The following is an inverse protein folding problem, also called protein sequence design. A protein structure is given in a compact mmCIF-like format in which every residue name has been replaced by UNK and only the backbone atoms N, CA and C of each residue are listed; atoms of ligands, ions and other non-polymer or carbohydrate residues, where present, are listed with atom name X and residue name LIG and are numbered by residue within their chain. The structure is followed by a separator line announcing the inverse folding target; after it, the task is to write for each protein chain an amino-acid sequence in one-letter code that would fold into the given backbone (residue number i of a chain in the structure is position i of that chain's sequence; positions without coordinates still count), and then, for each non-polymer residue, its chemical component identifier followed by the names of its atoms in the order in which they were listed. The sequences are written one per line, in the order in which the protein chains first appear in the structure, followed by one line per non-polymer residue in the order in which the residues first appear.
data_IF_504593622838
#
_entry.id   IF_504593622838
#
_cell.length_a   1.000
_cell.length_b   1.000
_cell.length_c   1.000
_cell.angle_alpha   90.00
_cell.angle_beta   90.00
_cell.angle_gamma   90.00
#
_symmetry.space_group_name_H-M   'P 1'
#
loop_
_entity.id
_entity.type
_entity.pdbx_description
1 polymer ?
#
# COMPACT_ATOMS: atom_id res chain seq x y z
N UNK A 1 13.34 -11.97 -9.41
CA UNK A 1 12.08 -12.36 -10.11
C UNK A 1 11.39 -11.94 -8.79
N UNK A 2 10.73 -10.77 -8.86
CA UNK A 2 9.47 -10.62 -8.04
C UNK A 2 8.76 -11.75 -7.25
N UNK A 3 7.93 -11.58 -6.50
CA UNK A 3 7.10 -12.51 -5.27
C UNK A 3 5.71 -12.36 -6.27
N UNK A 4 5.40 -11.14 -7.03
CA UNK A 4 4.24 -10.95 -7.90
C UNK A 4 4.24 -11.91 -9.24
N UNK A 5 5.42 -11.80 -9.68
CA UNK A 5 5.76 -12.61 -11.07
C UNK A 5 5.78 -14.07 -10.47
N UNK A 6 6.41 -14.63 -9.31
CA UNK A 6 6.24 -16.05 -8.70
C UNK A 6 4.74 -16.16 -9.16
N UNK A 7 3.85 -15.52 -8.02
CA UNK A 7 2.23 -15.75 -7.89
C UNK A 7 1.47 -15.69 -8.97
N UNK A 8 2.00 -15.30 -10.02
CA UNK A 8 1.60 -15.49 -11.40
C UNK A 8 1.51 -16.41 -12.19
N UNK A 9 2.56 -17.04 -12.52
CA UNK A 9 2.88 -18.76 -12.57
C UNK A 9 2.51 -19.28 -12.30
N UNK A 10 1.84 -19.61 -10.77
CA UNK A 10 1.05 -20.65 -10.35
C UNK A 10 -0.81 -20.14 -10.77
N UNK A 11 -0.72 -19.44 -11.51
CA UNK A 11 -2.18 -19.35 -11.94
C UNK A 11 -1.86 -20.05 -13.51
N UNK A 12 -1.82 -21.19 -13.37
CA UNK A 12 -2.17 -21.81 -15.09
C UNK A 12 -3.25 -22.48 -15.26
N UNK A 13 -3.89 -22.82 -16.10
CA UNK A 13 -5.13 -21.88 -16.80
C UNK A 13 -6.29 -22.50 -16.11
N UNK A 14 -7.07 -21.60 -15.27
CA UNK A 14 -8.47 -22.02 -15.21
C UNK A 14 -9.38 -22.45 -17.06
N UNK A 15 -9.55 -23.76 -16.38
CA UNK A 15 -10.08 -24.17 -17.72
C UNK A 15 -11.35 -23.76 -18.65
N UNK A 16 -11.33 -22.80 -19.53
CA UNK A 16 -12.12 -21.84 -20.13
C UNK A 16 -11.65 -19.74 -20.17
N UNK A 17 -10.33 -19.88 -19.17
CA UNK A 17 -9.83 -18.77 -19.91
C UNK A 17 -9.31 -18.59 -21.45
N UNK A 18 -10.09 -17.30 -21.92
CA UNK A 18 -9.48 -17.31 -23.03
C UNK A 18 -7.95 -17.09 -23.63
N UNK A 19 -7.11 -17.05 -24.73
CA UNK A 19 -5.88 -16.41 -24.85
C UNK A 19 -5.48 -15.41 -24.63
N UNK A 20 -6.63 -14.42 -24.59
CA UNK A 20 -6.90 -12.75 -24.70
C UNK A 20 -6.74 -12.69 -23.15
N UNK A 21 -7.52 -13.35 -22.17
CA UNK A 21 -7.48 -13.15 -20.97
C UNK A 21 -5.91 -13.30 -20.21
N UNK A 22 -5.22 -14.54 -20.73
CA UNK A 22 -4.19 -14.97 -20.61
C UNK A 22 -3.20 -13.65 -20.76
N UNK A 23 -3.12 -13.31 -21.58
CA UNK A 23 -2.21 -11.68 -21.91
C UNK A 23 -2.35 -10.78 -21.40
N UNK A 24 -3.74 -10.68 -21.10
CA UNK A 24 -4.16 -9.03 -20.00
C UNK A 24 -3.43 -9.30 -18.53
N UNK A 25 -3.58 -10.82 -18.20
CA UNK A 25 -3.20 -11.03 -17.31
C UNK A 25 -1.58 -10.93 -16.84
N UNK A 26 -0.86 -11.40 -17.69
CA UNK A 26 0.67 -11.26 -18.52
C UNK A 26 0.89 -9.79 -18.59
N UNK A 27 0.19 -8.92 -19.15
CA UNK A 27 0.47 -7.53 -19.36
C UNK A 27 0.40 -6.63 -17.76
N UNK A 28 -0.51 -7.07 -16.94
CA UNK A 28 -0.93 -6.37 -15.97
C UNK A 28 0.51 -7.07 -14.97
N UNK A 29 1.02 -8.18 -15.36
CA UNK A 29 2.18 -8.69 -14.12
C UNK A 29 3.21 -8.03 -14.55
N UNK A 30 3.61 -7.81 -15.53
CA UNK A 30 4.62 -6.98 -16.10
C UNK A 30 4.52 -5.52 -15.65
N UNK A 31 3.35 -4.70 -15.29
CA UNK A 31 3.07 -3.36 -15.49
C UNK A 31 3.73 -3.64 -13.75
N UNK A 32 3.17 -4.75 -13.36
CA UNK A 32 2.79 -4.60 -11.79
C UNK A 32 4.42 -4.84 -11.39
N UNK A 33 4.86 -5.83 -11.93
CA UNK A 33 6.54 -6.27 -11.58
C UNK A 33 7.66 -4.81 -11.75
N UNK A 34 7.32 -4.23 -12.59
CA UNK A 34 8.11 -2.36 -12.66
C UNK A 34 7.46 -1.83 -11.73
N UNK A 35 6.83 -1.93 -11.18
CA UNK A 35 6.24 -1.17 -10.14
C UNK A 35 6.40 -1.35 -8.54
N UNK A 36 7.19 -2.73 -8.62
CA UNK A 36 7.16 -3.14 -7.35
C UNK A 36 8.38 -3.21 -6.97
N UNK A 37 9.35 -3.14 -7.86
CA UNK A 37 10.43 -2.54 -7.49
C UNK A 37 10.29 -1.21 -6.41
N UNK A 38 9.56 0.04 -7.38
CA UNK A 38 9.70 1.52 -7.12
C UNK A 38 8.78 1.23 -6.12
N UNK A 39 7.58 0.71 -5.82
CA UNK A 39 6.30 0.94 -4.83
C UNK A 39 7.51 0.30 -3.35
N UNK A 40 8.25 -0.50 -3.27
CA UNK A 40 9.35 -1.04 -2.36
C UNK A 40 10.02 0.03 -1.79
N UNK A 41 10.52 1.07 -2.38
CA UNK A 41 11.33 2.11 -2.10
C UNK A 41 10.12 3.34 -1.50
N UNK A 42 9.08 3.27 -1.74
CA UNK A 42 7.66 4.08 -1.26
C UNK A 42 8.06 3.57 0.66
N UNK A 43 8.11 1.84 0.83
CA UNK A 43 7.56 1.04 1.44
C UNK A 43 8.74 1.61 2.26
N UNK A 44 9.84 1.19 2.28
CA UNK A 44 11.07 1.57 2.96
C UNK A 44 10.97 3.41 3.44
N UNK A 45 10.99 4.24 2.55
CA UNK A 45 10.63 5.57 3.03
C UNK A 45 9.62 5.61 4.15
N UNK A 46 8.73 4.64 4.23
CA UNK A 46 7.46 5.14 4.84
C UNK A 46 7.93 3.89 6.82
N UNK A 47 8.32 2.63 6.37
CA UNK A 47 8.81 1.63 7.53
C UNK A 47 10.45 2.10 7.78
N UNK A 48 11.59 2.91 7.11
CA UNK A 48 12.46 3.25 7.79
C UNK A 48 12.98 5.18 7.85
N UNK A 49 11.62 5.62 7.33
CA UNK A 49 12.23 7.53 7.36
C UNK A 49 11.65 7.88 8.51
N UNK A 50 12.86 8.14 9.34
CA UNK A 50 12.65 9.47 10.08
C UNK A 50 12.57 10.72 9.33
N UNK A 51 11.42 11.22 8.63
CA UNK A 51 11.28 12.72 8.56
C UNK A 51 11.59 13.55 10.15
N UNK A 52 12.71 14.29 9.37
CA UNK A 52 13.52 15.46 10.33
C UNK A 52 12.15 15.56 11.28
N UNK A 53 12.92 15.35 12.44
CA UNK A 53 11.55 15.33 13.95
C UNK A 53 11.03 13.71 14.05
N UNK A 54 11.55 12.84 14.57
CA UNK A 54 11.21 11.52 15.22
C UNK A 54 9.88 11.22 15.35
N UNK A 55 8.93 11.56 14.07
CA UNK A 55 7.97 10.99 13.67
C UNK A 55 7.65 9.95 12.61
N UNK A 56 7.39 8.68 13.61
CA UNK A 56 7.11 7.44 12.50
C UNK A 56 5.48 6.99 12.01
N UNK A 57 5.38 6.43 11.17
CA UNK A 57 4.12 5.92 10.70
C UNK A 57 4.01 4.72 11.40
N UNK A 58 2.87 5.09 12.52
CA UNK A 58 2.42 3.70 13.19
C UNK A 58 1.54 2.71 12.41
N UNK A 59 1.86 1.51 12.70
CA UNK A 59 0.90 0.30 11.97
C UNK A 59 1.62 -0.35 10.51
N UNK A 60 1.14 -1.67 10.30
CA UNK A 60 1.52 -2.48 9.41
C UNK A 60 1.22 -1.42 8.14
N UNK A 61 2.45 -1.73 6.81
CA UNK A 61 2.40 -1.01 5.85
C UNK A 61 2.01 -2.44 4.50
N UNK A 62 0.61 -2.04 3.86
CA UNK A 62 0.98 -3.19 2.95
C UNK A 62 1.45 -2.49 1.61
N UNK A 63 2.09 -2.66 0.76
CA UNK A 63 1.74 -2.07 -0.64
C UNK A 63 0.69 -3.43 -1.58
N UNK A 64 -0.04 -2.93 -2.46
CA UNK A 64 -1.11 -3.92 -3.82
C UNK A 64 -1.25 -2.41 -5.14
N UNK A 65 -1.26 -3.69 -5.55
CA UNK A 65 -1.63 -3.07 -7.15
C UNK A 65 -3.31 -3.41 -7.38
N UNK A 66 -4.21 -2.67 -7.12
CA UNK A 66 -5.60 -3.05 -7.55
C UNK A 66 -6.17 -2.67 -8.87
N UNK A 67 -5.18 -1.76 -10.11
CA UNK A 67 -5.52 -1.29 -11.02
C UNK A 67 -3.97 -1.03 -11.86
N UNK A 68 -3.45 -1.04 -13.22
CA UNK A 68 -2.69 -0.97 -13.87
C UNK A 68 -2.14 0.48 -13.89
N UNK A 69 -0.71 0.43 -12.99
CA UNK A 69 -0.09 1.98 -12.99
C UNK A 69 -0.51 2.36 -11.65
N UNK A 70 -1.33 2.31 -10.51
CA UNK A 70 -1.97 2.43 -9.57
C UNK A 70 -1.21 1.98 -8.51
N UNK A 71 -0.70 2.20 -7.33
CA UNK A 71 0.20 1.43 -6.02
C UNK A 71 -0.82 2.31 -5.16
N UNK A 72 -1.60 0.91 -4.27
CA UNK A 72 -2.34 1.36 -3.05
C UNK A 72 -1.22 1.15 -1.99
N UNK A 73 -1.38 2.17 -0.82
CA UNK A 73 -0.34 1.87 0.01
C UNK A 73 -1.66 2.13 1.23
N UNK A 74 -1.36 0.78 1.95
CA UNK A 74 -2.38 0.62 3.06
C UNK A 74 -1.74 0.28 4.22
N UNK A 75 -2.28 1.50 5.45
CA UNK A 75 -1.39 1.79 6.58
C UNK A 75 -2.77 0.78 7.77
N UNK A 76 -2.51 -0.38 8.71
CA UNK A 76 -2.96 -0.82 9.52
C UNK A 76 -2.30 -0.57 10.86
N UNK A 77 -2.89 0.39 11.27
CA UNK A 77 -2.79 0.69 12.96
C UNK A 77 -3.15 0.11 13.60
N UNK A 78 -2.59 -1.41 14.76
CA UNK A 78 -3.76 -1.73 15.56
C UNK A 78 -3.27 -1.17 16.66
N UNK A 79 -4.46 -0.66 17.80
CA UNK A 79 -4.42 0.18 18.68
C UNK A 79 -5.13 -0.39 19.87
N UNK A 80 -4.57 -0.92 21.65
CA UNK A 80 -5.50 -1.14 22.36
C UNK A 80 -5.96 0.60 22.91
N UNK A 81 -7.13 0.27 22.95
CA UNK A 81 -8.08 1.68 23.28
C UNK A 81 -7.99 1.72 24.54
N UNK A 82 -7.34 0.73 25.87
CA UNK A 82 -6.66 1.05 26.81
C UNK A 82 -5.83 1.82 27.25
N UNK A 83 -4.92 1.99 26.36
CA UNK A 83 -3.87 2.97 26.11
C UNK A 83 -4.38 4.22 25.68
N UNK A 84 -4.46 5.36 26.34
CA UNK A 84 -5.07 6.61 25.67
C UNK A 84 -4.45 7.44 24.33
N UNK A 85 -5.07 6.46 23.13
CA UNK A 85 -5.00 6.71 21.90
C UNK A 85 -5.57 7.79 21.80
N UNK A 86 -4.96 9.17 21.76
CA UNK A 86 -5.94 10.27 20.80
C UNK A 86 -6.12 10.31 19.66
N UNK A 87 -7.60 9.57 18.75
CA UNK A 87 -8.16 9.69 17.59
C UNK A 87 -7.22 10.05 16.77
N UNK A 88 -6.77 11.48 17.05
CA UNK A 88 -5.61 12.45 16.68
C UNK A 88 -4.57 12.20 16.14
N UNK A 89 -3.90 10.93 16.81
CA UNK A 89 -2.78 9.67 16.12
C UNK A 89 -3.06 9.34 14.78
N UNK A 90 -4.06 8.63 14.24
CA UNK A 90 -4.14 7.92 13.02
C UNK A 90 -4.31 9.52 12.49
N UNK A 91 -4.87 10.61 12.66
CA UNK A 91 -4.45 11.71 10.99
C UNK A 91 -2.74 11.87 11.37
N UNK A 92 -2.32 11.85 12.13
CA UNK A 92 -0.91 12.43 12.33
C UNK A 92 0.00 11.30 11.27
N UNK A 93 -0.28 10.14 11.59
CA UNK A 93 0.10 8.93 10.78
C UNK A 93 -0.37 9.57 9.22
N UNK A 94 -1.84 9.09 9.06
CA UNK A 94 -2.15 9.82 7.59
C UNK A 94 -1.14 10.40 7.14
N UNK A 95 -1.64 11.98 7.41
CA UNK A 95 -0.93 13.15 7.36
C UNK A 95 0.98 13.47 7.15
N UNK A 96 1.37 12.31 7.78
CA UNK A 96 2.61 11.84 7.65
C UNK A 96 3.19 10.90 6.54
N UNK A 97 2.60 9.88 5.99
CA UNK A 97 2.16 8.98 4.63
C UNK A 97 2.07 9.82 3.25
N UNK A 98 1.34 10.24 3.88
CA UNK A 98 1.01 11.67 2.86
C UNK A 98 2.03 12.23 2.28
N UNK A 99 3.03 12.98 2.90
CA UNK A 99 4.46 13.88 2.37
C UNK A 99 5.13 12.74 1.89
N UNK A 100 5.49 11.33 2.61
CA UNK A 100 5.87 10.10 2.17
C UNK A 100 5.58 9.75 0.35
N UNK A 101 4.65 9.75 0.23
CA UNK A 101 3.79 9.67 -0.91
C UNK A 101 4.15 10.47 -1.88
N UNK A 102 4.20 12.10 -1.92
CA UNK A 102 4.69 13.16 -2.12
C UNK A 102 5.44 12.91 -2.66
N UNK A 103 6.47 13.20 -1.66
CA UNK A 103 8.26 12.73 -1.75
C UNK A 103 8.54 11.85 -3.18
N UNK A 104 7.99 10.54 -3.17
CA UNK A 104 8.00 9.55 -4.24
C UNK A 104 7.11 9.62 -5.56
N UNK A 105 6.32 10.46 -5.19
CA UNK A 105 5.80 11.07 -6.69
C UNK A 105 6.93 11.94 -7.61
N UNK A 106 7.17 12.57 -6.88
CA UNK A 106 8.48 13.93 -7.42
C UNK A 106 9.33 12.87 -8.33
N UNK A 107 9.35 11.41 -8.57
CA UNK A 107 10.77 11.35 -8.97
C UNK A 107 10.03 9.97 -9.61
N UNK A 108 8.63 9.26 -9.43
CA UNK A 108 8.21 8.38 -9.95
C UNK A 108 6.92 8.34 -10.85
N UNK A 109 6.40 9.60 -10.17
CA UNK A 109 4.88 10.46 -11.11
C UNK A 109 4.16 8.97 -11.23
N UNK A 110 3.80 8.37 -10.28
CA UNK A 110 2.86 6.82 -10.17
C UNK A 110 1.94 7.40 -9.28
N UNK A 111 0.42 7.59 -9.22
CA UNK A 111 -0.94 7.65 -8.49
C UNK A 111 -0.69 7.00 -7.70
N UNK A 112 -1.16 7.41 -6.47
CA UNK A 112 -1.25 6.49 -4.97
C UNK A 112 -2.37 6.52 -4.66
N UNK A 113 -3.51 5.28 -3.96
CA UNK A 113 -4.73 4.82 -3.32
C UNK A 113 -3.76 4.86 -2.05
N UNK A 114 -3.97 6.00 -1.36
CA UNK A 114 -3.69 6.09 0.22
C UNK A 114 -4.65 5.70 0.71
N UNK A 115 -4.56 4.44 1.72
CA UNK A 115 -5.47 4.03 3.04
C UNK A 115 -4.89 3.84 4.19
N UNK A 116 -5.48 4.35 5.17
CA UNK A 116 -5.50 4.47 6.97
C UNK A 116 -6.52 3.81 7.28
N UNK A 117 -6.42 2.85 8.06
CA UNK A 117 -7.35 2.00 8.87
C UNK A 117 -6.68 1.77 10.38
N UNK A 118 -7.34 2.23 11.52
CA UNK A 118 -7.43 1.76 12.38
C UNK A 118 -8.07 0.99 13.47
N UNK A 119 -7.60 -0.24 13.75
CA UNK A 119 -8.42 -1.70 14.34
C UNK A 119 -7.84 -1.74 15.95
N UNK A 120 -8.91 -1.86 16.71
CA UNK A 120 -8.70 -2.49 17.75
C UNK A 120 -8.09 -4.14 17.59
N UNK A 121 -7.09 -4.58 18.42
CA UNK A 121 -6.38 -5.97 18.46
C UNK A 121 -7.36 -7.07 18.31
N UNK A 122 -8.57 -6.92 19.24
CA UNK A 122 -9.63 -8.00 19.53
C UNK A 122 -10.46 -7.61 18.39
N UNK A 123 -10.66 -7.09 17.99
CA UNK A 123 -11.94 -6.29 16.55
C UNK A 123 -11.39 -6.51 15.27
N UNK A 124 -12.05 -7.72 14.18
CA UNK A 124 -12.03 -7.86 13.01
C UNK A 124 -12.77 -6.51 11.84
N UNK A 125 -13.02 -5.63 12.37
CA UNK A 125 -13.21 -4.38 11.44
C UNK A 125 -12.99 -3.04 11.85
N UNK A 126 -12.70 -2.37 11.04
CA UNK A 126 -11.32 -1.14 11.54
C UNK A 126 -12.83 -0.16 11.57
N UNK A 127 -12.13 0.04 13.11
CA UNK A 127 -13.29 1.22 13.67
C UNK A 127 -13.18 2.87 12.80
N UNK A 128 -12.12 2.74 12.22
CA UNK A 128 -12.09 4.66 11.93
C UNK A 128 -10.95 3.81 10.32
N UNK A 129 -11.62 4.48 8.94
CA UNK A 129 -10.97 4.67 8.11
C UNK A 129 -10.81 5.73 7.32
N UNK A 130 -9.60 5.66 6.59
CA UNK A 130 -9.37 6.94 5.74
C UNK A 130 -8.93 6.99 4.51
N UNK A 131 -9.29 6.98 3.26
CA UNK A 131 -8.52 7.06 1.86
C UNK A 131 -8.43 8.35 1.07
N UNK A 132 -7.79 8.24 0.54
CA UNK A 132 -7.10 9.79 -0.22
C UNK A 132 -6.58 9.14 -1.59
N UNK A 133 -6.82 9.35 -2.67
CA UNK A 133 -6.10 9.29 -4.30
C UNK A 133 -5.61 10.25 -4.53
N UNK A 134 -3.80 10.14 -4.94
CA UNK A 134 -2.90 11.10 -5.09
C UNK A 134 -2.58 11.08 -6.45
N UNK A 135 -2.79 12.12 -7.35
CA UNK A 135 -2.56 12.09 -8.25
C UNK A 135 -1.06 12.58 -8.72
#
# INVERSE_FOLDING_TARGET
MSQVARKLRTVQPLVGCSNAACALVEEFARACATLDGEAHQLKQLMGGGRLGVGRCIYGEITISYPRPGVVECAIAQRVDWSARFDDNQGHETFELAKQFVRQWQLEHKHPVDLRLSVVHPADTEPRFTREQYLE
#
